data_IF_407769567622
#
_entry.id   IF_407769567622
#
_cell.length_a   1.000
_cell.length_b   1.000
_cell.length_c   1.000
_cell.angle_alpha   90.00
_cell.angle_beta   90.00
_cell.angle_gamma   90.00
#
_symmetry.space_group_name_H-M   'P 1'
#
loop_
_entity.id
_entity.type
_entity.pdbx_description
1 polymer ?
#
# COMPACT_ATOMS: atom_id res chain seq x y z
N UNK A 1 8.81 14.95 13.50
CA UNK A 1 7.57 15.96 13.32
C UNK A 1 7.08 15.45 12.21
N UNK A 2 5.49 14.72 12.53
CA UNK A 2 5.01 14.27 11.40
C UNK A 2 4.46 15.06 10.43
N UNK A 3 4.59 14.82 9.02
CA UNK A 3 4.38 15.44 8.20
C UNK A 3 3.19 16.03 8.11
N UNK A 4 2.51 17.13 7.46
CA UNK A 4 1.24 17.81 6.78
C UNK A 4 0.75 16.53 6.39
N UNK A 5 -0.62 16.30 6.03
CA UNK A 5 -1.40 15.33 4.88
C UNK A 5 -1.02 16.63 3.46
N UNK A 6 -1.26 17.70 3.84
CA UNK A 6 -0.71 18.47 2.16
C UNK A 6 1.12 18.05 1.73
N UNK A 7 1.68 18.00 2.65
CA UNK A 7 3.06 17.82 2.17
C UNK A 7 3.08 16.51 1.66
N UNK A 8 2.64 15.61 2.73
CA UNK A 8 2.43 13.89 2.11
C UNK A 8 2.22 13.86 0.20
N UNK A 9 0.78 14.18 0.53
CA UNK A 9 0.00 14.62 -0.99
C UNK A 9 1.32 15.05 -2.03
N UNK A 10 1.58 16.32 -1.85
CA UNK A 10 3.10 16.30 -2.87
C UNK A 10 3.72 16.27 -2.82
N UNK A 11 4.32 15.20 -1.79
CA UNK A 11 5.85 14.50 -1.94
C UNK A 11 5.16 13.00 -2.93
N UNK A 12 4.09 12.34 -2.61
CA UNK A 12 3.40 11.45 -3.42
C UNK A 12 3.06 11.69 -4.73
N UNK A 13 2.67 12.98 -5.26
CA UNK A 13 2.38 13.71 -6.25
C UNK A 13 3.30 13.93 -7.46
N UNK A 14 4.57 13.43 -6.88
CA UNK A 14 6.09 13.84 -7.54
C UNK A 14 6.38 12.45 -7.77
N UNK A 15 6.29 11.23 -7.20
CA UNK A 15 6.84 10.21 -7.17
C UNK A 15 6.22 9.56 -8.96
N UNK A 16 7.04 9.81 -9.85
CA UNK A 16 6.51 9.70 -11.17
C UNK A 16 7.43 8.36 -11.75
N UNK A 17 7.67 7.25 -11.59
CA UNK A 17 8.72 5.84 -11.97
C UNK A 17 9.71 5.46 -11.08
N UNK A 18 10.15 4.39 -11.13
CA UNK A 18 11.11 4.23 -10.06
C UNK A 18 12.76 3.78 -10.52
N UNK A 19 13.63 3.91 -9.04
CA UNK A 19 15.18 3.87 -9.81
C UNK A 19 15.20 2.52 -9.12
N UNK A 20 15.01 2.57 -7.79
CA UNK A 20 15.30 1.32 -6.88
C UNK A 20 14.44 0.66 -6.64
N UNK A 21 14.64 -0.90 -6.26
CA UNK A 21 13.25 -1.88 -5.97
C UNK A 21 13.89 -1.85 -4.18
N UNK A 22 13.29 -2.02 -3.66
CA UNK A 22 13.40 -1.63 -1.89
C UNK A 22 12.75 -3.22 -1.51
N UNK A 23 13.71 -4.31 -0.51
CA UNK A 23 12.94 -5.31 -0.19
C UNK A 23 12.61 -4.68 1.35
N UNK A 24 11.52 -4.37 1.97
CA UNK A 24 11.23 -4.25 3.20
C UNK A 24 10.94 -5.43 4.03
N UNK A 25 10.05 -6.51 3.66
CA UNK A 25 9.84 -7.69 4.46
C UNK A 25 10.92 -8.97 3.94
N UNK A 26 11.29 -9.72 5.28
CA UNK A 26 12.55 -10.33 4.91
C UNK A 26 12.22 -11.73 4.17
N UNK A 27 10.69 -11.93 4.32
CA UNK A 27 10.33 -13.90 3.18
C UNK A 27 10.03 -13.90 1.87
N UNK A 28 10.10 -15.27 1.52
CA UNK A 28 10.35 -15.57 -0.26
C UNK A 28 9.32 -14.48 -0.70
N UNK A 29 8.29 -14.18 -0.72
CA UNK A 29 6.92 -13.94 -1.55
C UNK A 29 6.57 -12.74 -1.40
N UNK A 30 7.63 -11.84 -0.30
CA UNK A 30 7.16 -10.78 0.10
C UNK A 30 7.07 -9.60 -0.99
N UNK A 31 6.55 -9.02 -1.86
CA UNK A 31 6.76 -7.86 -2.72
C UNK A 31 8.08 -7.11 -2.98
N UNK A 32 8.08 -6.81 -3.70
CA UNK A 32 9.54 -5.39 -3.22
C UNK A 32 8.87 -4.13 -3.60
N UNK A 33 9.17 -3.11 -2.68
CA UNK A 33 8.41 -1.88 -3.49
C UNK A 33 9.06 -0.73 -4.13
N UNK A 34 8.64 0.29 -4.67
CA UNK A 34 8.86 1.26 -5.40
C UNK A 34 9.90 2.45 -4.45
N UNK A 35 10.71 3.49 -5.41
CA UNK A 35 10.88 4.52 -4.87
C UNK A 35 9.65 5.55 -4.35
N UNK A 36 8.74 5.59 -5.26
CA UNK A 36 6.86 6.27 -4.23
C UNK A 36 6.91 5.43 -3.20
N UNK A 37 6.52 4.20 -3.12
CA UNK A 37 6.33 3.42 -1.66
C UNK A 37 6.81 3.59 -0.58
N UNK A 38 8.55 3.88 -0.87
CA UNK A 38 9.57 3.81 -0.20
C UNK A 38 9.51 5.27 0.64
N UNK A 39 9.08 6.10 -0.12
CA UNK A 39 8.96 7.70 0.34
C UNK A 39 7.62 7.39 0.96
N UNK A 40 6.42 7.27 0.67
CA UNK A 40 5.48 6.87 1.22
C UNK A 40 5.40 6.04 3.01
N UNK A 41 6.07 5.09 2.93
CA UNK A 41 5.72 4.77 4.24
C UNK A 41 6.95 5.13 5.30
N UNK A 42 7.56 5.78 4.45
CA UNK A 42 8.95 7.15 5.68
C UNK A 42 8.16 8.35 6.27
N UNK A 43 7.05 8.76 5.22
CA UNK A 43 6.86 10.06 5.67
C UNK A 43 5.86 9.15 6.36
N UNK A 44 5.04 8.98 6.80
CA UNK A 44 3.66 8.31 6.88
C UNK A 44 3.27 7.54 8.04
N UNK A 45 5.30 6.97 8.45
CA UNK A 45 5.45 5.91 9.25
C UNK A 45 4.49 4.30 8.84
N UNK A 46 4.39 4.19 8.00
CA UNK A 46 3.10 3.19 7.50
C UNK A 46 3.93 1.53 6.81
N UNK A 47 4.99 1.29 7.66
CA UNK A 47 5.62 0.01 7.46
C UNK A 47 4.87 -0.93 7.33
N UNK A 48 3.35 -0.99 8.40
CA UNK A 48 3.06 -1.70 8.58
C UNK A 48 1.80 -1.93 7.59
N UNK A 49 1.76 -1.42 6.59
CA UNK A 49 0.25 -1.11 5.54
C UNK A 49 1.34 -2.66 4.87
N UNK A 50 2.53 -1.99 4.30
CA UNK A 50 3.41 -2.94 3.58
C UNK A 50 3.55 -4.30 4.12
N UNK A 51 3.94 -4.54 5.71
CA UNK A 51 3.99 -5.75 6.28
C UNK A 51 2.44 -6.82 6.04
N UNK A 52 2.09 -5.66 6.12
CA UNK A 52 -0.06 -6.39 6.38
C UNK A 52 -0.45 -6.72 4.40
N UNK A 53 -0.20 -5.88 3.80
CA UNK A 53 -0.12 -6.86 2.24
C UNK A 53 0.86 -7.71 1.85
N UNK A 54 2.14 -7.85 2.13
CA UNK A 54 2.59 -9.00 2.52
C UNK A 54 2.41 -9.99 2.81
N UNK A 55 1.83 -10.18 3.92
CA UNK A 55 1.24 -11.06 4.91
C UNK A 55 0.54 -12.05 4.17
N UNK A 56 -0.92 -11.21 3.16
CA UNK A 56 -1.73 -11.66 2.62
C UNK A 56 -0.97 -12.39 1.37
N UNK A 57 0.25 -11.93 0.38
CA UNK A 57 0.56 -13.07 -0.53
C UNK A 57 1.16 -14.64 0.23
N UNK A 58 1.11 -14.27 1.11
CA UNK A 58 1.21 -16.29 1.87
C UNK A 58 0.10 -17.13 1.05
N UNK A 59 -1.17 -16.26 1.18
CA UNK A 59 -2.31 -16.66 0.47
C UNK A 59 -2.39 -16.93 -0.84
N UNK A 60 -2.46 -18.05 -1.54
CA UNK A 60 -2.10 -18.71 -2.77
C UNK A 60 -3.32 -17.88 -3.85
N UNK A 61 -4.52 -18.09 -3.25
CA UNK A 61 -5.51 -17.14 -3.96
C UNK A 61 -5.71 -15.39 -3.92
N UNK A 62 -4.78 -14.51 -3.31
CA UNK A 62 -4.30 -13.69 -3.21
C UNK A 62 -3.29 -13.60 -4.43
N UNK A 63 -1.99 -14.45 -3.91
CA UNK A 63 -0.70 -13.74 -4.97
C UNK A 63 -1.07 -14.59 -6.03
N UNK A 64 -1.51 -15.58 -6.83
CA UNK A 64 -1.86 -15.81 -7.93
C UNK A 64 -2.68 -14.43 -8.76
N UNK A 65 -3.26 -13.47 -8.74
CA UNK A 65 -3.36 -12.73 -9.13
C UNK A 65 -2.39 -11.75 -9.46
N UNK A 66 -2.51 -11.58 -10.94
CA UNK A 66 -1.06 -10.56 -11.34
C UNK A 66 -0.96 -8.85 -11.16
N UNK A 67 -2.16 -9.20 -11.13
CA UNK A 67 -2.37 -7.25 -10.54
C UNK A 67 -3.40 -7.52 -9.08
N UNK A 68 -3.18 -6.36 -8.79
CA UNK A 68 -3.88 -6.46 -7.11
C UNK A 68 -4.00 -4.96 -6.98
N UNK A 69 -4.95 -4.43 -6.86
CA UNK A 69 -5.39 -3.01 -5.82
C UNK A 69 -5.72 -3.29 -4.90
N UNK A 70 -4.79 -2.71 -4.15
CA UNK A 70 -4.91 -2.42 -2.65
C UNK A 70 -5.74 -1.44 -1.93
N UNK A 71 -6.59 -0.85 -1.62
CA UNK A 71 -6.74 0.77 -0.86
C UNK A 71 -7.31 0.23 0.62
N UNK A 72 -6.56 0.87 1.28
CA UNK A 72 -6.60 1.89 2.31
C UNK A 72 -8.05 2.76 2.83
N UNK A 73 -8.81 2.35 3.57
CA UNK A 73 -10.04 3.35 3.35
C UNK A 73 -10.15 3.46 4.79
N UNK A 74 -9.31 5.12 5.41
CA UNK A 74 -9.71 5.21 6.95
C UNK A 74 -11.17 6.02 7.63
N UNK A 75 -11.30 5.82 8.40
CA UNK A 75 -12.60 6.19 8.69
C UNK A 75 -12.38 7.71 9.94
N UNK A 76 -13.66 8.56 10.06
CA UNK A 76 -13.18 9.33 11.24
C UNK A 76 -12.87 9.28 12.46
N UNK A 77 -13.00 7.74 12.72
CA UNK A 77 -12.88 7.14 13.93
C UNK A 77 -12.02 6.12 14.55
N UNK A 78 -10.96 7.05 13.48
CA UNK A 78 -9.67 6.27 13.56
C UNK A 78 -9.92 4.65 13.28
N UNK A 79 -10.76 4.15 12.78
CA UNK A 79 -10.61 2.63 12.16
C UNK A 79 -10.80 2.82 10.37
N UNK A 80 -9.68 1.83 10.08
CA UNK A 80 -9.98 1.45 8.82
C UNK A 80 -10.46 -0.05 8.19
N UNK A 81 -10.07 0.07 6.60
CA UNK A 81 -10.77 -0.94 6.19
C UNK A 81 -9.54 -1.40 4.66
N UNK A 82 -8.56 -2.39 4.51
CA UNK A 82 -7.76 -3.12 3.90
C UNK A 82 -8.52 -3.65 2.77
N UNK A 83 -8.64 -3.41 1.69
CA UNK A 83 -9.29 -4.08 0.32
C UNK A 83 -8.26 -4.32 -0.30
N UNK A 84 -8.41 -5.55 -0.85
CA UNK A 84 -7.71 -6.25 -2.30
C UNK A 84 -8.71 -6.87 -3.35
N UNK A 85 -8.68 -5.75 -4.45
CA UNK A 85 -9.42 -6.54 -5.51
C UNK A 85 -8.36 -6.99 -6.96
N UNK A 86 -8.75 -7.37 -7.80
CA UNK A 86 -8.01 -7.90 -9.04
C UNK A 86 -8.09 -6.79 -10.43
N UNK A 87 -8.36 -6.07 -9.97
CA UNK A 87 -7.88 -4.59 -11.09
C UNK A 87 -9.61 -4.63 -12.26
N UNK A 88 -10.57 -5.72 -11.69
CA UNK A 88 -11.15 -5.71 -12.66
C UNK A 88 -12.88 -5.73 -11.81
N UNK A 89 -12.84 -4.65 -10.51
CA UNK A 89 -13.44 -4.43 -9.28
C UNK A 89 -14.49 -5.92 -8.70
N UNK A 90 -13.82 -6.94 -8.70
CA UNK A 90 -13.74 -8.43 -8.23
C UNK A 90 -13.11 -8.17 -6.84
N UNK A 91 -13.48 -7.81 -5.64
CA UNK A 91 -12.66 -8.17 -4.48
C UNK A 91 -12.70 -9.15 -3.98
N UNK A 92 -11.17 -9.35 -3.89
CA UNK A 92 -10.46 -10.63 -3.36
C UNK A 92 -10.52 -10.76 -1.70
N UNK A 93 -10.71 -9.65 -0.87
CA UNK A 93 -10.15 -9.92 0.60
C UNK A 93 -10.73 -8.36 1.12
N UNK A 94 -11.38 -8.60 2.00
CA UNK A 94 -11.40 -6.76 2.41
C UNK A 94 -11.51 -7.12 4.21
N UNK A 95 -10.53 -6.49 4.92
CA UNK A 95 -9.91 -6.46 6.26
C UNK A 95 -10.19 -5.16 6.58
N UNK A 96 -10.67 -5.79 8.44
CA UNK A 96 -11.47 -4.61 9.34
C UNK A 96 -10.57 -4.03 10.41
N UNK A 97 -9.54 -2.89 9.80
CA UNK A 97 -8.31 -2.47 10.88
C UNK A 97 -9.00 -1.56 12.32
N UNK A 98 -9.22 -2.19 13.36
CA UNK A 98 -9.88 -1.55 14.72
C UNK A 98 -9.28 -0.41 14.98
N UNK A 99 -7.79 0.18 14.20
CA UNK A 99 -7.02 1.49 14.73
C UNK A 99 -6.18 1.54 13.38
N UNK A 100 -5.76 3.05 13.60
CA UNK A 100 -4.68 2.92 12.77
C UNK A 100 -5.09 4.41 12.82
N UNK A 101 -3.13 5.23 12.38
CA UNK A 101 -2.82 6.38 12.36
C UNK A 101 -2.44 6.84 11.36
N UNK A 102 -2.76 6.22 10.12
CA UNK A 102 -2.32 6.73 8.91
C UNK A 102 -2.78 8.47 8.68
N UNK A 103 -1.95 8.79 7.86
CA UNK A 103 -2.12 10.23 8.12
C UNK A 103 -3.07 10.88 7.34
N UNK A 104 -3.26 10.10 6.18
CA UNK A 104 -4.33 10.72 4.88
C UNK A 104 -5.80 10.27 5.34
N UNK A 105 -6.37 11.12 5.67
CA UNK A 105 -7.88 11.16 6.14
C UNK A 105 -8.46 10.02 4.72
N UNK A 106 -8.47 10.68 3.64
CA UNK A 106 -8.92 9.41 2.62
C UNK A 106 -8.34 7.99 2.85
N UNK A 107 -6.93 8.00 3.13
CA UNK A 107 -6.46 6.29 3.16
C UNK A 107 -5.45 6.49 1.83
N UNK A 108 -5.34 5.30 1.58
CA UNK A 108 -4.13 5.31 0.02
C UNK A 108 -4.63 4.34 -0.67
N UNK A 109 -4.21 4.08 -2.00
CA UNK A 109 -4.46 3.26 -3.38
C UNK A 109 -2.93 2.78 -3.59
N UNK A 110 -2.96 1.55 -3.56
CA UNK A 110 -1.14 0.70 -4.18
C UNK A 110 -1.87 -0.48 -5.16
N UNK A 111 -1.16 -0.18 -5.80
CA UNK A 111 -0.89 -1.66 -6.94
C UNK A 111 0.04 -1.99 -6.74
N UNK A 112 -0.27 -3.38 -6.88
CA UNK A 112 0.71 -4.82 -6.71
C UNK A 112 0.81 -5.50 -8.18
N UNK A 113 1.90 -5.42 -8.69
CA UNK A 113 1.73 -6.35 -9.66
C UNK A 113 3.20 -6.80 -10.08
N UNK A 114 3.35 -7.84 -10.38
CA UNK A 114 4.20 -9.12 -10.35
C UNK A 114 5.31 -8.82 -9.32
N UNK A 115 4.57 -9.10 -8.48
CA UNK A 115 5.39 -8.99 -7.19
C UNK A 115 6.20 -7.21 -6.83
N UNK A 116 5.73 -6.75 -7.33
CA UNK A 116 6.16 -5.09 -7.00
C UNK A 116 5.29 -3.74 -6.08
N UNK A 117 5.47 -3.92 -5.29
CA UNK A 117 3.72 -2.86 -4.53
C UNK A 117 4.41 -1.29 -5.20
N UNK A 118 3.64 -0.68 -5.69
CA UNK A 118 4.00 0.57 -6.29
C UNK A 118 2.49 1.59 -5.94
N UNK A 119 3.25 2.90 -6.40
CA UNK A 119 2.49 4.15 -6.02
C UNK A 119 1.18 4.55 -7.53
N UNK A 120 0.09 4.50 -7.84
CA UNK A 120 -0.83 4.35 -8.77
C UNK A 120 -0.27 5.56 -9.85
N UNK A 121 0.86 6.37 -9.48
CA UNK A 121 1.37 7.20 -10.45
C UNK A 121 2.90 6.82 -11.17
N UNK A 122 2.97 5.41 -10.97
CA UNK A 122 4.58 4.48 -10.89
C UNK A 122 3.80 3.71 -12.12
N UNK A 123 2.19 3.26 -12.11
CA UNK A 123 2.00 2.19 -12.98
C UNK A 123 1.88 3.07 -14.04
#
# INVERSE_FOLDING_TARGET
MKHSAEDIKSALAMQTGTSHYWKVCPFKNAPVITDGVKVMIDMCEAYWLVNHIASYQMEEKIRNEEFQVWTLERRQDDTATLTCDDGNGHVLLSDAISYTDFPLPEGIKLYLDNGVLLLPSEY
#
